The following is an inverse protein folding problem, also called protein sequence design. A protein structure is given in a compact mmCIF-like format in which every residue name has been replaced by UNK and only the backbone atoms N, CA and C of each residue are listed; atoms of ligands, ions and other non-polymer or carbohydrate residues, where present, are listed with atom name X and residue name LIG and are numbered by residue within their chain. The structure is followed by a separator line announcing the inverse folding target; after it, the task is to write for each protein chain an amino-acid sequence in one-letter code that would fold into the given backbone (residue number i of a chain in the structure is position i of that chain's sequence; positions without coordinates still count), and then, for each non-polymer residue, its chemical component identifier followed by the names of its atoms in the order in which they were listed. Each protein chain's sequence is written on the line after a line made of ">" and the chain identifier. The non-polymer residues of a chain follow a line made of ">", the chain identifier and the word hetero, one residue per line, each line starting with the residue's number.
data_IF_799533488094
#
_entry.id   IF_799533488094
#
_cell.length_a   1.000
_cell.length_b   1.000
_cell.length_c   1.000
_cell.angle_alpha   90.00
_cell.angle_beta   90.00
_cell.angle_gamma   90.00
#
_symmetry.space_group_name_H-M   'P 1'
#
loop_
_entity.id
_entity.type
_entity.pdbx_description
1 polymer ?
#
# COMPACT_ATOMS: atom_id res chain seq x y z
N UNK A 1 0.31 -29.99 1.93
CA UNK A 1 1.13 -28.66 0.66
C UNK A 1 1.60 -28.21 2.27
N UNK A 2 2.80 -27.75 1.68
CA UNK A 2 3.64 -26.43 2.46
C UNK A 2 2.09 -25.16 2.48
N UNK A 3 1.69 -25.02 3.57
CA UNK A 3 1.17 -23.37 3.62
C UNK A 3 2.41 -22.24 3.09
N UNK A 4 2.32 -21.44 2.31
CA UNK A 4 3.47 -20.57 2.16
C UNK A 4 2.80 -19.56 3.41
N UNK A 5 4.01 -19.68 4.04
CA UNK A 5 4.19 -18.43 5.66
C UNK A 5 4.15 -17.20 5.00
N UNK A 6 3.45 -17.27 3.59
CA UNK A 6 3.22 -15.37 3.25
C UNK A 6 1.80 -16.05 1.82
N UNK A 7 1.52 -14.43 2.20
CA UNK A 7 0.16 -14.62 1.06
C UNK A 7 0.72 -12.85 0.17
N UNK A 8 0.92 -13.56 -0.87
CA UNK A 8 0.40 -12.65 -1.95
C UNK A 8 0.01 -11.14 -1.99
N UNK A 9 1.04 -9.91 -2.04
CA UNK A 9 0.36 -8.80 -2.13
C UNK A 9 0.75 -7.82 -3.22
N UNK A 10 0.08 -7.00 -3.28
CA UNK A 10 0.95 -5.66 -3.99
C UNK A 10 0.07 -4.47 -3.76
N UNK A 11 1.17 -3.61 -4.05
CA UNK A 11 0.95 -1.67 -3.92
C UNK A 11 1.80 -0.85 -4.81
N UNK A 12 0.86 0.07 -5.12
CA UNK A 12 1.67 1.38 -5.18
C UNK A 12 1.51 2.46 -4.71
N UNK A 13 2.41 3.72 -4.77
CA UNK A 13 1.97 4.93 -4.46
C UNK A 13 1.78 6.28 -5.49
N UNK A 14 0.80 7.01 -4.89
CA UNK A 14 1.28 8.08 -5.97
C UNK A 14 1.62 9.32 -4.79
N UNK A 15 1.92 10.36 -5.17
CA UNK A 15 2.17 11.80 -4.83
C UNK A 15 2.01 12.97 -5.26
N UNK A 16 1.64 14.24 -4.87
CA UNK A 16 1.21 15.24 -4.90
C UNK A 16 2.12 16.73 -4.45
N UNK A 17 3.02 17.13 -5.09
CA UNK A 17 3.61 18.36 -4.68
C UNK A 17 3.40 19.57 -5.33
N UNK A 18 2.56 20.87 -4.87
CA UNK A 18 2.33 22.29 -5.24
C UNK A 18 3.04 23.21 -4.51
N UNK A 19 4.13 22.76 -4.01
CA UNK A 19 4.81 24.31 -3.02
C UNK A 19 3.90 24.58 -1.85
N UNK A 20 2.49 24.26 -1.61
CA UNK A 20 1.80 24.27 -0.15
C UNK A 20 1.29 22.66 0.27
N UNK A 21 1.07 21.70 -0.98
CA UNK A 21 1.02 20.46 -0.38
C UNK A 21 1.95 19.63 -0.73
N UNK A 22 2.59 18.75 0.31
CA UNK A 22 3.52 17.54 -0.26
C UNK A 22 3.08 16.15 0.20
N UNK A 23 2.53 15.32 -0.56
CA UNK A 23 1.61 14.22 0.04
C UNK A 23 1.96 13.29 -0.55
N UNK A 24 1.45 12.06 -0.06
CA UNK A 24 1.05 10.91 -0.35
C UNK A 24 -0.10 10.00 -0.67
N UNK A 25 -0.31 9.42 -1.26
CA UNK A 25 -1.32 8.19 -1.11
C UNK A 25 -0.73 6.54 -1.71
N UNK A 26 -0.84 5.90 -0.32
CA UNK A 26 0.10 4.67 -0.97
C UNK A 26 -1.59 3.67 -0.81
N UNK A 27 -1.73 2.65 -2.22
CA UNK A 27 -2.78 1.54 -2.25
C UNK A 27 -1.85 0.52 -1.99
N UNK A 28 -2.66 -0.59 -1.01
CA UNK A 28 -2.28 -1.74 -1.06
C UNK A 28 -3.18 -2.82 -0.54
N UNK A 29 -2.94 -3.92 -1.62
CA UNK A 29 -4.33 -5.26 -1.63
C UNK A 29 -3.37 -6.62 -1.44
N UNK A 30 -3.81 -7.25 -0.30
CA UNK A 30 -3.24 -9.08 0.50
C UNK A 30 -4.38 -9.34 -0.27
N UNK A 31 -3.79 -10.65 -1.04
CA UNK A 31 -4.84 -11.32 -1.69
C UNK A 31 -5.05 -12.81 -1.06
N UNK A 32 -5.30 -12.88 0.23
CA UNK A 32 -5.51 -13.78 1.17
C UNK A 32 -7.23 -14.45 0.59
N UNK A 33 -7.16 -15.44 1.41
CA UNK A 33 -8.98 -16.20 1.13
C UNK A 33 -9.66 -15.04 1.52
N UNK A 34 -9.92 -14.26 2.54
CA UNK A 34 -10.10 -12.96 2.31
C UNK A 34 -9.34 -11.71 2.12
N UNK A 35 -9.47 -10.84 1.14
CA UNK A 35 -8.86 -9.71 0.41
C UNK A 35 -9.05 -8.87 1.46
N UNK A 36 -8.22 -7.77 1.58
CA UNK A 36 -8.00 -6.65 2.45
C UNK A 36 -7.11 -5.62 1.41
N UNK A 37 -8.09 -4.43 1.08
CA UNK A 37 -7.58 -3.14 0.74
C UNK A 37 -7.21 -2.30 1.25
N UNK A 38 -6.01 -1.13 1.39
CA UNK A 38 -5.22 -0.59 2.38
C UNK A 38 -4.71 0.61 1.91
N UNK A 39 -5.51 2.33 2.25
CA UNK A 39 -4.97 2.95 1.78
C UNK A 39 -4.53 4.00 3.14
N UNK A 40 -3.11 3.99 2.62
CA UNK A 40 -2.47 4.89 4.02
C UNK A 40 -2.34 6.76 2.77
N UNK A 41 -2.26 7.47 3.81
CA UNK A 41 -2.16 8.81 3.16
C UNK A 41 -1.33 9.75 3.89
N UNK A 42 -0.95 10.87 3.50
CA UNK A 42 -0.12 11.59 4.68
C UNK A 42 0.75 12.86 4.00
N UNK A 43 1.89 13.37 5.09
CA UNK A 43 2.86 14.83 4.13
C UNK A 43 4.05 13.46 3.73
N UNK A 44 4.82 13.85 3.08
CA UNK A 44 6.01 13.09 2.82
C UNK A 44 6.72 12.83 3.67
N UNK A 45 7.47 11.48 3.84
CA UNK A 45 8.35 11.02 5.30
C UNK A 45 7.45 10.80 6.12
N UNK A 46 6.14 10.79 6.29
CA UNK A 46 5.13 10.86 7.92
C UNK A 46 4.68 9.39 7.14
N UNK A 47 4.79 8.71 8.44
CA UNK A 47 3.88 7.54 8.64
C UNK A 47 2.69 7.13 7.59
N UNK A 48 1.74 8.42 7.54
CA UNK A 48 0.77 8.32 7.06
C UNK A 48 -0.52 8.11 8.10
N UNK A 49 -1.90 8.23 7.92
CA UNK A 49 -2.98 7.88 8.39
C UNK A 49 -3.65 6.73 7.68
N UNK A 50 -4.46 5.81 8.17
CA UNK A 50 -5.51 5.25 7.25
C UNK A 50 -6.40 5.78 6.78
N UNK A 51 -6.46 5.50 5.48
CA UNK A 51 -8.15 6.21 4.83
C UNK A 51 -8.94 5.63 4.40
N UNK A 52 -8.35 4.51 4.14
CA UNK A 52 -8.94 3.00 3.24
C UNK A 52 -8.99 1.95 4.07
N UNK A 53 -9.82 1.11 4.47
CA UNK A 53 -10.04 0.01 4.83
C UNK A 53 -11.12 -1.04 4.19
N UNK A 54 -10.92 -1.99 3.86
CA UNK A 54 -12.20 -3.14 3.30
C UNK A 54 -11.91 -4.19 3.85
N UNK A 55 -12.14 -5.36 4.11
CA UNK A 55 -11.97 -6.48 3.94
C UNK A 55 -13.41 -7.08 4.29
N UNK A 56 -13.27 -8.34 4.24
CA UNK A 56 -14.47 -9.70 3.69
C UNK A 56 -14.90 -9.35 2.16
N UNK A 57 -13.78 -9.21 1.36
CA UNK A 57 -14.27 -9.20 -0.18
C UNK A 57 -13.00 -10.09 -0.73
N UNK A 58 -13.51 -10.28 -2.12
CA UNK A 58 -12.73 -10.56 -3.12
C UNK A 58 -11.60 -9.96 -3.38
N UNK A 59 -10.57 -10.55 -3.74
CA UNK A 59 -9.27 -9.84 -4.37
C UNK A 59 -9.82 -8.94 -5.82
N UNK A 60 -10.85 -9.56 -6.21
CA UNK A 60 -11.18 -8.14 -7.32
C UNK A 60 -11.49 -7.10 -6.77
N UNK A 61 -12.70 -7.58 -6.11
CA UNK A 61 -13.14 -6.46 -5.38
C UNK A 61 -12.24 -5.27 -4.61
N UNK A 62 -11.15 -5.80 -3.97
CA UNK A 62 -10.20 -5.21 -3.65
C UNK A 62 -9.22 -4.29 -4.47
N UNK A 63 -9.00 -4.70 -5.49
CA UNK A 63 -8.15 -3.99 -6.82
C UNK A 63 -9.08 -2.98 -6.97
N UNK A 64 -10.84 -3.34 -7.06
CA UNK A 64 -11.24 -2.48 -8.05
C UNK A 64 -11.45 -1.06 -7.13
N UNK A 65 -11.27 -1.19 -5.48
CA UNK A 65 -11.52 -0.15 -4.73
C UNK A 65 -10.28 0.57 -4.59
N UNK A 66 -8.86 -0.15 -4.76
CA UNK A 66 -7.49 0.40 -4.81
C UNK A 66 -7.66 1.21 -6.15
N UNK A 67 -8.02 0.75 -7.11
CA UNK A 67 -7.66 1.58 -8.55
C UNK A 67 -8.53 2.43 -8.61
N UNK A 68 -9.84 2.45 -8.48
CA UNK A 68 -10.98 3.67 -8.08
C UNK A 68 -10.55 5.14 -7.55
N UNK A 69 -10.03 4.30 -6.69
CA UNK A 69 -9.55 5.62 -5.44
C UNK A 69 -8.37 6.36 -5.85
N UNK A 70 -7.34 5.77 -6.28
CA UNK A 70 -5.80 5.81 -7.63
C UNK A 70 -6.78 6.97 -8.24
N UNK A 71 -7.26 6.33 -9.12
CA UNK A 71 -7.90 7.09 -10.56
C UNK A 71 -8.43 8.66 -10.24
N UNK A 72 -9.20 8.47 -8.98
CA UNK A 72 -9.63 9.96 -8.19
C UNK A 72 -8.52 10.32 -7.98
N UNK A 73 -7.39 9.96 -7.44
CA UNK A 73 -6.52 11.07 -7.08
C UNK A 73 -5.44 11.34 -7.78
N UNK A 74 -5.27 10.89 -9.54
CA UNK A 74 -4.92 10.95 -10.32
C UNK A 74 -5.61 11.94 -11.19
N UNK A 75 -6.68 11.99 -11.32
CA UNK A 75 -7.45 13.32 -11.40
C UNK A 75 -7.46 15.14 -10.87
N UNK A 76 -6.99 14.55 -9.29
CA UNK A 76 -6.27 15.68 -8.59
C UNK A 76 -5.16 16.16 -8.67
N UNK A 77 -3.96 15.79 -9.55
CA UNK A 77 -2.92 15.93 -10.20
C UNK A 77 -2.03 15.20 -8.91
N UNK A 78 -2.40 13.91 -8.71
CA UNK A 78 -1.28 13.07 -8.08
C UNK A 78 -0.70 12.24 -9.32
N UNK A 79 0.74 12.23 -8.97
CA UNK A 79 1.44 10.97 -9.89
C UNK A 79 2.12 10.07 -9.33
N UNK A 80 2.24 8.73 -10.30
CA UNK A 80 2.62 8.23 -9.36
C UNK A 80 4.49 8.12 -8.96
N UNK A 81 4.37 7.94 -7.72
CA UNK A 81 5.58 8.29 -6.84
C UNK A 81 6.54 6.32 -6.68
N UNK A 82 5.50 5.44 -6.82
CA UNK A 82 6.17 4.50 -6.66
C UNK A 82 5.30 3.25 -7.53
N UNK A 83 6.08 2.34 -8.26
CA UNK A 83 5.22 1.85 -9.32
C UNK A 83 4.65 0.40 -8.32
N UNK A 84 4.12 -0.15 -9.43
CA UNK A 84 2.93 -1.52 -9.04
C UNK A 84 4.02 -2.12 -8.55
N UNK A 85 4.18 -2.71 -7.33
CA UNK A 85 5.01 -3.81 -6.29
C UNK A 85 4.12 -5.17 -6.36
N UNK A 86 4.97 -6.48 -6.34
CA UNK A 86 4.83 -7.63 -5.80
C UNK A 86 4.88 -7.83 -4.98
N UNK A 87 4.88 -8.22 -3.79
CA UNK A 87 5.30 -8.97 -2.95
C UNK A 87 5.01 -9.74 -1.72
N UNK A 88 5.74 -10.42 -0.78
CA UNK A 88 5.25 -11.86 0.09
C UNK A 88 5.03 -10.78 1.26
N UNK A 89 3.52 -11.37 2.03
CA UNK A 89 3.51 -10.53 3.27
C UNK A 89 3.32 -11.72 4.25
N UNK A 90 3.70 -11.95 5.41
CA UNK A 90 3.79 -12.73 6.29
C UNK A 90 2.20 -13.27 6.81
N UNK A 91 2.20 -14.29 6.84
CA UNK A 91 0.69 -14.98 7.33
C UNK A 91 0.02 -13.72 8.57
N UNK A 92 0.29 -13.72 9.17
CA UNK A 92 0.57 -12.81 10.94
C UNK A 92 -0.01 -11.06 10.64
N UNK A 93 0.54 -10.94 9.66
CA UNK A 93 0.01 -9.86 9.01
C UNK A 93 -1.21 -9.21 8.01
N UNK A 94 -1.47 -10.77 7.23
CA UNK A 94 -2.92 -10.58 6.26
C UNK A 94 -4.07 -11.09 7.35
N UNK A 95 -4.34 -11.43 8.66
CA UNK A 95 -5.59 -11.33 9.34
C UNK A 95 -6.38 -10.20 8.85
N UNK A 96 -7.83 -10.63 8.29
CA UNK A 96 -8.63 -9.23 7.89
C UNK A 96 -9.29 -8.73 9.55
N UNK A 97 -8.91 -9.14 10.42
CA UNK A 97 -9.76 -8.45 11.78
C UNK A 97 -8.59 -7.80 12.57
N UNK A 98 -7.51 -8.15 12.08
CA UNK A 98 -6.02 -7.08 12.07
C UNK A 98 -5.39 -6.21 11.37
N UNK A 99 -6.43 -5.63 10.19
CA UNK A 99 -6.05 -4.84 8.98
C UNK A 99 -5.97 -3.79 9.28
N UNK A 100 -6.76 -3.25 10.25
CA UNK A 100 -6.05 -1.94 10.63
C UNK A 100 -5.36 -1.47 11.17
N UNK A 101 -4.88 -2.49 12.96
CA UNK A 101 -3.84 -2.76 13.83
C UNK A 101 -2.50 -2.83 12.84
N UNK A 102 -2.55 -3.91 11.76
CA UNK A 102 -1.20 -4.20 10.59
C UNK A 102 -1.04 -2.98 9.41
N UNK A 103 -1.80 -2.27 9.50
CA UNK A 103 -1.84 -1.46 7.99
C UNK A 103 -0.18 -0.68 8.01
N UNK A 104 0.16 -0.22 9.17
CA UNK A 104 1.96 0.57 8.92
C UNK A 104 2.89 -0.67 8.53
N UNK A 105 2.43 -1.71 9.53
CA UNK A 105 3.61 -2.90 9.16
C UNK A 105 3.48 -3.71 8.03
N UNK A 106 2.54 -3.41 7.19
CA UNK A 106 1.78 -3.52 5.76
C UNK A 106 2.85 -3.50 4.65
N UNK A 107 2.21 -1.65 5.37
CA UNK A 107 3.26 -0.68 4.43
C UNK A 107 5.11 -0.40 4.56
N UNK A 108 5.39 -1.42 5.47
CA UNK A 108 6.47 -1.42 5.72
C UNK A 108 7.14 -2.27 5.00
N UNK A 109 6.16 -3.66 4.94
CA UNK A 109 6.91 -4.30 3.85
C UNK A 109 6.60 -4.16 2.52
N UNK A 110 6.12 -3.67 1.84
CA UNK A 110 5.54 -2.74 0.58
C UNK A 110 7.20 -2.09 0.10
N UNK A 111 7.08 -1.10 1.52
CA UNK A 111 8.53 -0.19 1.38
C UNK A 111 10.10 -0.85 1.01
N UNK A 112 9.45 -1.72 2.01
CA UNK A 112 11.23 -3.07 1.65
C UNK A 112 10.74 -3.30 0.40
N UNK A 113 9.81 -4.01 0.03
CA UNK A 113 10.22 -4.76 -1.50
C UNK A 113 9.91 -3.87 -2.77
N UNK A 114 9.15 -2.60 -2.22
CA UNK A 114 9.45 -2.01 -3.49
C UNK A 114 10.98 -1.07 -3.94
N UNK A 115 11.50 -0.78 -2.95
CA UNK A 115 13.17 -0.35 -3.24
C UNK A 115 14.21 -1.43 -3.37
N UNK A 116 14.07 -3.03 -2.87
CA UNK A 116 14.89 -4.21 -3.29
C UNK A 116 13.81 -4.49 -4.98
N UNK A 117 12.75 -4.35 -5.54
CA UNK A 117 12.78 -4.31 -6.58
C UNK A 117 12.86 -3.09 -7.57
N UNK A 118 13.23 -2.37 -7.05
CA UNK A 118 13.53 -0.56 -7.51
C UNK A 118 12.25 -0.14 -8.35
N UNK A 119 11.24 -0.20 -7.87
CA UNK A 119 10.09 0.43 -7.79
C UNK A 119 9.83 1.96 -7.50
N UNK A 120 10.70 2.13 -6.56
CA UNK A 120 10.85 3.43 -5.96
C UNK A 120 11.59 4.17 -7.11
N UNK A 121 10.34 5.61 -7.05
CA UNK A 121 10.97 6.66 -8.31
C UNK A 121 11.58 7.69 -7.27
N UNK A 122 11.93 9.01 -8.08
CA UNK A 122 12.47 9.90 -6.93
C UNK A 122 11.71 10.66 -5.92
N UNK A 123 10.61 11.09 -6.14
CA UNK A 123 9.17 11.31 -5.45
C UNK A 123 8.08 10.43 -4.17
N UNK A 124 9.10 9.06 -4.46
CA UNK A 124 8.89 7.92 -3.74
C UNK A 124 8.41 9.30 -1.76
N UNK A 125 7.48 8.75 -1.05
CA UNK A 125 7.44 9.34 -0.05
C UNK A 125 8.06 8.90 1.31
N UNK A 126 9.42 8.28 2.02
CA UNK A 126 9.51 7.25 2.66
C UNK A 126 8.88 6.84 3.52
N UNK A 127 8.75 5.44 4.07
CA UNK A 127 8.48 4.92 4.83
C UNK A 127 9.51 4.27 6.35
N UNK A 128 8.96 5.12 7.21
CA UNK A 128 9.22 4.82 8.57
C UNK A 128 9.59 3.45 8.70
N UNK A 129 10.66 2.71 8.67
CA UNK A 129 10.91 1.34 9.53
C UNK A 129 10.68 0.46 8.34
N UNK A 130 11.29 0.43 7.19
CA UNK A 130 10.76 -0.43 5.56
C UNK A 130 12.63 -0.76 5.94
N UNK A 131 13.80 -0.76 6.50
CA UNK A 131 14.64 -1.61 6.14
C UNK A 131 15.24 -2.21 6.90
N UNK A 132 14.81 -3.52 7.36
CA UNK A 132 14.53 -4.29 8.29
C UNK A 132 14.73 -5.91 7.45
#
# INVERSE_FOLDING_TARGET
>A
MASSDSVVSFGWELHFEDGRSDKFYRFIVVTGDEAIVLGLHGKRGDKGQIGLVHTQITAAEALRHAVQRSRDKEKKGYAQSRDFTLFDLPTDLSDPASASGNAHRIAQHFGKHAREAGTELDLASHIPGSNF
#
